data_IF_586033104944
#
_entry.id   IF_586033104944
#
_cell.length_a   1.000
_cell.length_b   1.000
_cell.length_c   1.000
_cell.angle_alpha   90.00
_cell.angle_beta   90.00
_cell.angle_gamma   90.00
#
_symmetry.space_group_name_H-M   'P 1'
#
loop_
_entity.id
_entity.type
_entity.pdbx_description
1 polymer ?
#
# COMPACT_ATOMS: atom_id res chain seq x y z
N UNK A 1 3.06 -14.18 -1.46
CA UNK A 1 2.74 -12.64 -1.01
C UNK A 1 1.54 -12.42 -1.26
N UNK A 2 0.74 -11.84 -0.46
CA UNK A 2 -0.55 -11.09 -0.33
C UNK A 2 -0.44 -10.35 -1.30
N UNK A 3 -1.85 -10.37 -2.18
CA UNK A 3 -2.48 -9.14 -3.04
C UNK A 3 -3.92 -8.74 -2.44
N UNK A 4 -4.14 -7.32 -3.14
CA UNK A 4 -4.98 -6.54 -2.87
C UNK A 4 -6.02 -6.33 -4.02
N UNK A 5 -7.12 -5.83 -4.46
CA UNK A 5 -7.52 -5.13 -5.04
C UNK A 5 -7.08 -3.87 -5.53
N UNK A 6 -6.99 -2.99 -6.72
CA UNK A 6 -6.19 -2.01 -7.19
C UNK A 6 -7.95 -1.17 -7.18
N UNK A 7 -8.06 -0.61 -6.39
CA UNK A 7 -8.92 0.35 -6.39
C UNK A 7 -10.81 -0.94 -6.95
N UNK A 8 -11.48 -0.28 -7.59
CA UNK A 8 -12.66 -0.82 -8.50
C UNK A 8 -11.90 -0.71 -9.99
N UNK A 9 -10.88 -1.21 -9.99
CA UNK A 9 -10.30 -1.32 -11.45
C UNK A 9 -10.29 -2.98 -11.98
N UNK A 10 -10.93 -3.62 -11.27
CA UNK A 10 -10.52 -5.20 -11.49
C UNK A 10 -9.34 -5.79 -10.95
N UNK A 11 -8.16 -5.43 -11.03
CA UNK A 11 -7.18 -5.38 -11.08
C UNK A 11 -6.35 -5.97 -9.65
N UNK A 12 -5.46 -6.94 -9.72
CA UNK A 12 -4.96 -7.46 -7.92
C UNK A 12 -3.65 -7.20 -8.08
N UNK A 13 -2.94 -6.10 -7.04
CA UNK A 13 -1.23 -6.03 -6.72
C UNK A 13 -1.08 -6.77 -5.82
N UNK A 14 0.32 -6.91 -5.86
CA UNK A 14 1.02 -7.20 -4.43
C UNK A 14 0.53 -5.56 -3.44
N UNK A 15 0.45 -6.71 -2.28
CA UNK A 15 0.53 -5.61 -1.24
C UNK A 15 1.44 -4.68 -0.92
N UNK A 16 2.97 -5.07 -1.57
CA UNK A 16 4.55 -4.47 -1.47
C UNK A 16 4.69 -4.41 -2.26
N UNK A 17 4.74 -3.17 -3.36
CA UNK A 17 5.64 -2.96 -4.88
C UNK A 17 6.72 -2.10 -4.56
N UNK A 18 7.44 -2.06 -5.03
CA UNK A 18 9.01 -1.54 -5.68
C UNK A 18 8.63 -0.39 -6.48
N UNK A 19 9.03 1.12 -5.93
CA UNK A 19 8.59 2.42 -6.87
C UNK A 19 9.04 1.98 -8.50
N UNK A 20 8.21 2.10 -9.19
CA UNK A 20 8.36 2.26 -10.87
C UNK A 20 8.26 0.79 -11.14
N UNK A 21 8.40 -0.12 -10.18
CA UNK A 21 7.32 -1.52 -10.71
C UNK A 21 5.46 -1.89 -10.93
N UNK A 22 5.64 -1.08 -10.48
CA UNK A 22 4.20 -0.72 -9.99
C UNK A 22 3.06 0.14 -11.38
N UNK A 23 2.41 -0.25 -12.32
CA UNK A 23 1.31 1.20 -12.99
C UNK A 23 0.71 1.38 -12.12
N UNK A 24 0.82 2.64 -11.74
CA UNK A 24 -0.12 3.36 -11.08
C UNK A 24 -1.87 4.17 -11.62
N UNK A 25 -1.65 4.34 -12.86
CA UNK A 25 -2.61 4.74 -13.51
C UNK A 25 -3.40 5.90 -12.82
N UNK A 26 -4.18 5.94 -12.72
CA UNK A 26 -5.13 7.22 -11.92
C UNK A 26 -5.25 7.11 -10.07
N UNK A 27 -4.07 5.93 -10.02
CA UNK A 27 -3.80 5.86 -7.98
C UNK A 27 -3.44 6.78 -7.59
N UNK A 28 -4.05 7.26 -6.58
CA UNK A 28 -3.81 8.39 -5.49
C UNK A 28 -2.32 7.71 -5.05
N UNK A 29 -1.63 8.86 -4.64
CA UNK A 29 -0.02 8.56 -4.66
C UNK A 29 -0.02 9.16 -3.14
N UNK A 30 0.04 8.73 -1.64
CA UNK A 30 0.37 9.65 -0.91
C UNK A 30 1.99 9.35 0.25
N UNK A 31 2.28 9.94 0.55
CA UNK A 31 4.11 9.52 1.22
C UNK A 31 3.54 8.89 2.76
N UNK A 32 1.86 8.97 3.32
CA UNK A 32 1.46 8.37 4.62
C UNK A 32 0.04 8.04 4.67
N UNK A 33 -0.23 8.25 5.47
CA UNK A 33 -2.10 7.41 5.81
C UNK A 33 -2.64 8.49 7.12
N UNK A 34 -1.92 9.71 7.00
CA UNK A 34 -2.55 10.43 8.35
C UNK A 34 -3.74 11.65 7.28
N UNK A 35 -4.07 11.30 5.93
CA UNK A 35 -5.19 12.02 5.65
C UNK A 35 -6.08 11.31 5.17
N UNK A 36 -7.28 10.86 6.31
CA UNK A 36 -7.90 10.22 6.13
C UNK A 36 -9.51 10.62 5.58
N UNK A 37 -9.58 11.84 5.08
CA UNK A 37 -10.25 12.45 4.04
C UNK A 37 -9.71 11.94 2.66
N UNK A 38 -8.91 12.39 2.74
CA UNK A 38 -8.31 11.95 1.47
C UNK A 38 -8.66 10.40 1.18
N UNK A 39 -8.34 9.53 1.89
CA UNK A 39 -8.65 8.05 1.95
C UNK A 39 -9.79 7.73 1.46
N UNK A 40 -10.44 8.20 2.50
CA UNK A 40 -12.24 7.77 2.33
C UNK A 40 -12.49 8.02 0.49
N UNK A 41 -11.92 9.37 0.53
CA UNK A 41 -12.55 9.76 -0.77
C UNK A 41 -12.24 9.01 -1.85
N UNK A 42 -11.23 8.52 -1.94
CA UNK A 42 -10.23 7.79 -3.02
C UNK A 42 -11.22 6.51 -3.06
N UNK A 43 -11.16 5.56 -1.68
CA UNK A 43 -12.00 4.44 -1.84
C UNK A 43 -13.81 4.47 -2.55
N UNK A 44 -14.18 5.29 -1.87
CA UNK A 44 -15.71 5.58 -2.12
C UNK A 44 -15.87 6.12 -4.25
N UNK A 45 -15.03 6.88 -4.56
CA UNK A 45 -14.54 6.66 -5.72
C UNK A 45 -14.16 5.34 -6.63
N UNK A 46 -13.87 4.21 -5.79
CA UNK A 46 -13.19 3.30 -6.51
C UNK A 46 -11.91 3.31 -6.85
N UNK A 47 -11.32 4.37 -6.68
CA UNK A 47 -9.70 5.14 -6.90
C UNK A 47 -9.00 4.00 -6.39
N UNK A 48 -7.84 3.48 -6.77
CA UNK A 48 -6.74 2.82 -5.69
C UNK A 48 -5.89 3.92 -5.33
N UNK A 49 -5.45 3.62 -3.96
CA UNK A 49 -4.54 4.45 -3.10
C UNK A 49 -3.23 3.57 -2.90
N UNK A 50 -2.49 4.09 -3.74
CA UNK A 50 -0.84 3.56 -2.66
C UNK A 50 -0.09 4.61 -2.06
N UNK A 51 0.91 4.26 -0.91
CA UNK A 51 1.50 4.86 0.31
C UNK A 51 2.51 5.02 -0.33
N UNK A 52 3.22 5.47 -0.28
CA UNK A 52 4.80 5.58 0.01
C UNK A 52 5.55 4.65 1.43
N UNK A 53 6.46 4.13 1.54
CA UNK A 53 6.87 3.07 2.79
C UNK A 53 8.47 2.81 3.20
N UNK A 54 9.28 3.30 3.85
CA UNK A 54 10.75 2.94 3.54
C UNK A 54 11.10 2.46 4.83
N UNK A 55 9.89 1.78 5.41
CA UNK A 55 10.31 1.24 6.98
C UNK A 55 9.47 0.22 7.17
N UNK A 56 9.59 -0.98 7.91
CA UNK A 56 8.75 -1.87 8.34
C UNK A 56 7.24 -1.12 9.25
N UNK A 57 7.61 -0.35 9.92
CA UNK A 57 6.25 0.30 10.58
C UNK A 57 5.65 1.36 9.76
N UNK A 58 5.95 1.78 8.67
CA UNK A 58 5.47 2.32 7.56
C UNK A 58 4.59 1.57 7.04
N UNK A 59 5.17 0.45 6.55
CA UNK A 59 3.99 -0.85 5.39
C UNK A 59 3.43 -0.75 6.57
N UNK A 60 3.68 -1.55 7.62
CA UNK A 60 2.24 -1.65 8.45
C UNK A 60 1.18 -0.68 8.52
N UNK A 61 1.94 0.52 8.96
CA UNK A 61 0.67 1.63 9.44
C UNK A 61 -0.42 1.49 7.74
N UNK A 62 0.66 1.69 6.91
CA UNK A 62 -0.19 1.67 5.09
C UNK A 62 -1.00 0.40 5.19
N UNK A 63 -0.73 -0.75 5.46
CA UNK A 63 -1.37 -1.74 5.04
C UNK A 63 -2.60 -1.98 5.93
N UNK A 64 -2.30 -1.21 7.32
CA UNK A 64 -3.46 -1.53 8.05
C UNK A 64 -4.89 -0.66 7.66
N UNK A 65 -4.64 -0.11 6.94
CA UNK A 65 -5.96 0.69 5.61
C UNK A 65 -6.33 0.30 4.79
N UNK A 66 -7.76 -0.37 5.23
CA UNK A 66 -8.21 -1.00 3.68
C UNK A 66 -8.51 -0.29 2.88
N UNK A 67 -8.46 0.90 2.74
CA UNK A 67 -8.64 1.83 1.22
C UNK A 67 -6.96 2.14 1.05
N UNK A 68 -5.73 1.39 1.16
CA UNK A 68 -4.87 1.24 0.72
C UNK A 68 -4.54 -0.17 0.12
N UNK A 69 -4.36 0.12 -1.19
CA UNK A 69 -4.45 -1.10 -1.95
C UNK A 69 -3.06 -1.58 -2.34
N UNK A 70 -1.75 -1.06 -1.90
CA UNK A 70 -0.12 -1.39 -1.87
C UNK A 70 0.61 -0.09 -1.31
N UNK A 71 1.92 -0.51 -0.40
CA UNK A 71 2.57 0.18 -0.46
C UNK A 71 3.68 0.40 -0.89
N UNK A 72 4.50 1.35 -1.29
CA UNK A 72 5.60 1.46 -2.59
C UNK A 72 6.74 1.43 -1.54
N UNK A 73 7.46 0.66 -1.80
CA UNK A 73 8.66 0.93 -1.16
C UNK A 73 10.10 1.13 -2.26
N UNK A 74 11.05 2.02 -2.25
CA UNK A 74 12.14 2.48 -2.97
C UNK A 74 12.79 0.80 -2.92
N UNK A 75 13.57 1.44 -4.31
CA UNK A 75 14.41 0.49 -5.18
C UNK A 75 15.40 0.02 -3.86
N UNK A 76 16.25 0.71 -3.12
CA UNK A 76 17.08 0.07 -2.37
C UNK A 76 16.55 -0.71 -1.03
N UNK A 77 15.46 -0.35 -1.02
CA UNK A 77 14.53 -1.59 0.28
C UNK A 77 13.92 -2.72 0.10
N UNK A 78 14.37 -3.19 -1.20
CA UNK A 78 13.56 -4.19 -1.17
C UNK A 78 13.15 -5.70 -0.53
N UNK A 79 14.59 -5.42 0.55
CA UNK A 79 14.47 -6.47 1.64
C UNK A 79 12.61 -6.09 2.17
N UNK A 80 12.43 -4.98 2.61
CA UNK A 80 10.82 -4.70 2.63
C UNK A 80 9.92 -5.57 2.03
N UNK A 81 9.89 -6.28 0.75
CA UNK A 81 9.01 -7.39 0.00
C UNK A 81 8.61 -8.86 0.43
N UNK A 82 9.98 -8.87 1.97
CA UNK A 82 9.94 -9.93 2.39
C UNK A 82 9.13 -9.73 3.71
N UNK A 83 8.97 -8.62 3.98
CA UNK A 83 8.54 -8.73 5.43
C UNK A 83 6.96 -9.75 5.87
N UNK A 84 7.31 -10.38 7.24
CA UNK A 84 6.29 -10.82 7.43
C UNK A 84 5.18 -10.12 8.32
N UNK A 85 4.31 -9.91 7.94
CA UNK A 85 2.73 -8.87 7.93
C UNK A 85 2.07 -9.49 9.07
N UNK A 86 1.91 -10.60 9.47
CA UNK A 86 1.60 -11.12 10.54
C UNK A 86 2.54 -11.09 11.89
N UNK A 87 3.56 -11.25 11.58
CA UNK A 87 3.98 -11.08 12.73
C UNK A 87 4.32 -9.80 13.41
N UNK A 88 3.90 -8.28 12.23
CA UNK A 88 4.01 -7.18 12.25
C UNK A 88 2.60 -6.50 13.01
N UNK A 89 1.68 -7.39 12.67
CA UNK A 89 -0.30 -7.05 12.73
C UNK A 89 -0.16 -7.90 13.88
N UNK A 90 0.31 -9.14 14.23
CA UNK A 90 -0.10 -9.63 15.54
C UNK A 90 0.72 -10.26 16.37
N UNK A 91 1.91 -9.21 16.59
CA UNK A 91 2.85 -9.49 17.84
C UNK A 91 3.24 -10.74 17.25
N UNK A 92 4.58 -10.72 18.45
CA UNK A 92 5.64 -11.99 18.30
C UNK A 92 4.62 -13.12 19.02
#
# INVERSE_FOLDING_TARGET
MRERWFGATGRRVPEIAVEGELELDDALVLDDVADDAALHAAHEAGRPVVVHASTPEQVKDALARPEVSAALVPHDRRDLLELDLRELTYGP
#
